data_IF_928200076436
#
_entry.id   IF_928200076436
#
_cell.length_a   1.000
_cell.length_b   1.000
_cell.length_c   1.000
_cell.angle_alpha   90.00
_cell.angle_beta   90.00
_cell.angle_gamma   90.00
#
_symmetry.space_group_name_H-M   'P 1'
#
loop_
_entity.id
_entity.type
_entity.pdbx_description
1 polymer ?
#
# COMPACT_ATOMS: atom_id res chain seq x y z
N UNK A 1 20.52 28.82 39.51
CA UNK A 1 21.22 28.04 38.75
C UNK A 1 20.61 28.13 37.08
N UNK A 2 21.14 28.44 36.37
CA UNK A 2 21.21 28.23 34.91
C UNK A 2 21.38 26.27 34.51
N UNK A 3 20.33 25.68 34.51
CA UNK A 3 20.25 24.64 33.77
C UNK A 3 21.57 24.51 32.42
N UNK A 4 22.57 24.41 32.27
CA UNK A 4 23.63 24.47 30.48
C UNK A 4 22.83 23.41 29.99
N UNK A 5 21.80 23.25 28.65
CA UNK A 5 21.72 22.19 28.32
C UNK A 5 22.83 21.61 27.08
N UNK A 6 23.30 20.68 27.51
CA UNK A 6 24.31 19.91 26.32
C UNK A 6 23.58 19.97 25.51
N UNK A 7 24.64 20.31 24.39
CA UNK A 7 24.49 20.13 23.39
C UNK A 7 24.69 18.48 22.58
N UNK A 8 23.59 17.99 22.13
CA UNK A 8 23.57 16.46 21.92
C UNK A 8 24.55 16.09 20.44
N UNK A 9 25.08 14.79 20.08
CA UNK A 9 26.45 14.33 19.11
C UNK A 9 25.28 15.28 17.86
N UNK A 10 26.52 15.51 17.18
CA UNK A 10 25.66 16.37 15.87
C UNK A 10 25.48 15.50 15.24
N UNK A 11 24.63 15.88 13.96
CA UNK A 11 24.43 14.92 12.94
C UNK A 11 24.86 14.42 11.35
N UNK A 12 25.32 13.34 11.65
CA UNK A 12 26.24 12.98 10.44
C UNK A 12 25.21 13.48 9.00
N UNK A 13 24.04 13.57 8.78
CA UNK A 13 23.60 14.40 7.55
C UNK A 13 23.50 15.59 8.04
N UNK A 14 23.35 16.55 6.79
CA UNK A 14 23.22 18.17 7.49
C UNK A 14 21.53 17.99 6.90
N UNK A 15 21.31 19.49 7.12
CA UNK A 15 19.32 18.96 7.08
C UNK A 15 18.74 19.21 5.33
N UNK A 16 19.34 19.50 4.64
CA UNK A 16 19.20 19.95 3.38
C UNK A 16 19.79 18.47 2.79
N UNK A 17 20.46 17.53 2.99
CA UNK A 17 20.50 16.34 2.57
C UNK A 17 19.36 15.56 3.25
N UNK A 18 18.56 15.74 4.58
CA UNK A 18 17.52 15.16 5.16
C UNK A 18 16.45 15.15 4.55
N UNK A 19 16.63 16.87 4.06
CA UNK A 19 14.90 17.18 3.20
C UNK A 19 15.20 16.45 1.94
N UNK A 20 16.11 16.26 1.34
CA UNK A 20 16.43 15.50 -0.29
C UNK A 20 15.88 13.96 -0.17
N UNK A 21 16.27 13.31 1.14
CA UNK A 21 15.65 11.85 1.45
C UNK A 21 14.20 11.96 1.45
N UNK A 22 13.73 12.52 2.09
CA UNK A 22 12.34 12.73 2.47
C UNK A 22 11.52 13.22 1.30
N UNK A 23 12.05 14.59 0.30
CA UNK A 23 11.40 14.72 -0.89
C UNK A 23 11.64 13.22 -1.90
N UNK A 24 12.21 12.47 -2.04
CA UNK A 24 12.36 11.52 -2.68
C UNK A 24 11.68 10.11 -2.51
N UNK A 25 11.67 9.96 -1.02
CA UNK A 25 10.77 9.22 -0.74
C UNK A 25 9.65 9.11 -0.78
N UNK A 26 9.26 10.79 -0.64
CA UNK A 26 7.01 11.13 -1.28
C UNK A 26 7.23 11.10 -2.34
N UNK A 27 8.12 11.23 -3.44
CA UNK A 27 8.02 11.15 -4.75
C UNK A 27 7.55 9.62 -5.04
N UNK A 28 8.54 8.99 -4.87
CA UNK A 28 8.90 7.45 -4.80
C UNK A 28 8.36 6.23 -3.54
N UNK A 29 7.70 6.26 -2.71
CA UNK A 29 7.50 5.49 -1.36
C UNK A 29 7.98 4.11 -1.55
N UNK A 30 8.06 3.45 -2.84
CA UNK A 30 8.43 2.13 -2.80
C UNK A 30 10.17 1.63 -2.47
N UNK A 31 11.01 2.95 -2.55
CA UNK A 31 12.18 3.10 -2.82
C UNK A 31 12.58 2.42 -1.79
N UNK A 32 13.82 1.70 -1.73
CA UNK A 32 14.32 0.79 -0.62
C UNK A 32 15.62 1.95 0.18
N UNK A 33 15.76 1.66 1.37
CA UNK A 33 16.41 2.21 2.24
C UNK A 33 17.96 2.00 1.72
N UNK A 34 18.21 0.84 1.56
CA UNK A 34 19.60 0.44 0.24
C UNK A 34 19.84 1.65 -0.88
N UNK A 35 19.21 1.80 -1.63
CA UNK A 35 18.45 2.82 -2.90
C UNK A 35 19.37 3.89 -2.06
N UNK A 36 18.89 4.64 -1.13
CA UNK A 36 18.23 5.68 -0.71
C UNK A 36 20.19 5.86 -0.13
N UNK A 37 20.43 4.57 0.69
CA UNK A 37 22.25 4.49 1.43
C UNK A 37 23.17 4.91 -0.20
N UNK A 38 22.94 4.17 -0.85
CA UNK A 38 23.63 4.12 -2.20
C UNK A 38 23.84 5.48 -3.08
N UNK A 39 22.72 6.60 -2.49
CA UNK A 39 23.09 7.53 -3.61
C UNK A 39 23.80 8.47 -2.89
N UNK A 40 23.60 8.44 -1.74
CA UNK A 40 24.29 9.16 -0.70
C UNK A 40 25.93 8.72 -0.90
N UNK A 41 26.14 7.81 -0.68
CA UNK A 41 27.67 6.96 -1.25
C UNK A 41 28.43 8.15 -2.56
N UNK A 42 27.13 7.82 -3.69
CA UNK A 42 27.62 8.50 -4.71
C UNK A 42 27.68 9.85 -4.59
N UNK A 43 27.42 10.48 -3.52
CA UNK A 43 27.30 11.68 -3.43
C UNK A 43 28.42 12.02 -2.15
N UNK A 44 29.42 11.01 -1.93
CA UNK A 44 30.28 11.19 -0.97
C UNK A 44 30.12 10.91 0.47
N UNK A 45 28.72 10.88 0.68
CA UNK A 45 28.89 10.84 1.71
C UNK A 45 28.06 9.34 2.44
N UNK A 46 29.28 8.58 3.47
CA UNK A 46 29.19 7.16 3.93
C UNK A 46 27.76 6.92 5.08
N UNK A 47 26.68 6.35 5.00
CA UNK A 47 26.15 6.45 6.19
C UNK A 47 25.39 4.87 6.64
N UNK A 48 25.07 4.63 7.75
CA UNK A 48 24.03 3.38 7.74
C UNK A 48 22.67 3.34 6.98
N UNK A 49 21.89 2.60 6.67
CA UNK A 49 20.92 2.10 6.64
C UNK A 49 20.24 2.43 7.67
N UNK A 50 20.58 2.26 9.16
CA UNK A 50 20.16 2.78 10.20
C UNK A 50 19.68 4.55 10.42
N UNK A 51 20.73 5.09 9.91
CA UNK A 51 20.90 6.49 9.77
C UNK A 51 19.40 7.10 9.19
N UNK A 52 19.67 6.46 8.09
CA UNK A 52 18.49 6.50 6.98
C UNK A 52 17.20 6.57 7.36
N UNK A 53 16.54 5.57 7.61
CA UNK A 53 15.63 4.75 8.77
C UNK A 53 14.99 6.12 9.64
N UNK A 54 16.19 6.40 10.75
CA UNK A 54 15.68 7.29 11.53
C UNK A 54 15.47 8.70 11.20
N UNK A 55 16.26 9.36 9.88
CA UNK A 55 15.43 10.10 9.57
C UNK A 55 14.10 9.98 8.41
N UNK A 56 13.64 9.51 8.27
CA UNK A 56 12.86 8.95 7.79
C UNK A 56 11.72 9.07 9.06
N UNK A 57 11.93 7.77 9.92
CA UNK A 57 10.91 8.00 11.21
C UNK A 57 10.64 9.33 11.88
N UNK A 58 12.13 10.24 11.88
CA UNK A 58 11.32 11.84 12.48
C UNK A 58 10.71 12.61 11.45
N UNK A 59 10.97 12.10 9.98
CA UNK A 59 9.62 12.77 9.45
C UNK A 59 8.17 11.93 9.23
N UNK A 60 8.27 11.19 10.09
CA UNK A 60 6.62 10.70 10.21
C UNK A 60 6.97 9.41 8.77
N UNK A 61 7.24 9.26 8.40
CA UNK A 61 7.63 8.15 7.34
C UNK A 61 7.55 6.78 8.44
N UNK A 62 7.05 5.51 7.87
CA UNK A 62 7.23 4.23 8.63
C UNK A 62 6.76 3.32 7.12
N UNK A 63 7.85 2.56 7.24
CA UNK A 63 7.74 1.17 6.27
C UNK A 63 6.39 0.57 6.64
N UNK A 64 5.68 0.17 5.77
CA UNK A 64 4.67 -0.90 6.06
C UNK A 64 4.55 -1.52 4.79
N UNK A 65 3.75 -2.71 4.60
CA UNK A 65 3.17 -3.55 3.29
C UNK A 65 2.46 -2.76 2.52
N UNK A 66 2.87 -2.75 1.67
CA UNK A 66 1.83 -2.25 0.26
C UNK A 66 0.32 -2.53 0.90
N UNK A 67 -0.40 -2.09 0.69
CA UNK A 67 -2.20 -2.84 0.48
C UNK A 67 -1.95 -2.39 -1.04
N UNK A 68 -2.54 -4.27 -1.70
CA UNK A 68 -3.14 -4.66 -2.80
C UNK A 68 -4.42 -4.09 -2.97
N UNK A 69 -4.97 -3.11 -4.27
CA UNK A 69 -6.20 -2.44 -4.72
C UNK A 69 -6.03 -2.77 -5.71
N UNK A 70 -7.20 -2.91 -6.26
CA UNK A 70 -7.56 -2.72 -8.23
C UNK A 70 -7.59 -0.82 -8.24
N UNK A 71 -7.19 -1.36 -9.42
CA UNK A 71 -6.34 0.42 -10.26
C UNK A 71 -7.81 0.89 -10.67
N UNK A 72 -8.54 1.62 -10.10
CA UNK A 72 -10.29 2.40 -10.51
C UNK A 72 -9.70 3.85 -11.39
N UNK A 73 -10.08 3.80 -12.39
CA UNK A 73 -10.49 4.96 -13.51
C UNK A 73 -11.34 6.16 -12.14
N UNK A 74 -11.66 7.71 -12.53
CA UNK A 74 -12.45 8.01 -12.21
C UNK A 74 -14.03 8.13 -12.24
N UNK A 75 -14.28 6.92 -13.62
CA UNK A 75 -15.26 6.79 -13.55
C UNK A 75 -16.17 5.65 -12.90
N UNK A 76 -15.20 4.64 -13.21
CA UNK A 76 -15.06 3.34 -12.24
C UNK A 76 -15.56 4.02 -10.30
N UNK A 77 -14.89 4.88 -9.71
CA UNK A 77 -15.43 5.50 -8.77
C UNK A 77 -16.75 5.98 -8.79
N UNK A 78 -16.93 7.19 -9.68
CA UNK A 78 -18.62 7.70 -9.66
C UNK A 78 -19.22 6.58 -9.39
N UNK A 79 -19.10 5.34 -10.48
CA UNK A 79 -20.42 4.46 -10.48
C UNK A 79 -20.06 3.91 -9.35
N UNK A 80 -19.26 3.72 -8.82
CA UNK A 80 -19.29 2.81 -8.01
C UNK A 80 -20.05 3.68 -6.32
N UNK A 81 -19.61 4.74 -6.61
CA UNK A 81 -20.37 5.92 -5.22
C UNK A 81 -22.09 5.68 -5.44
N UNK A 82 -22.39 5.99 -6.98
CA UNK A 82 -23.81 5.66 -6.94
C UNK A 82 -24.31 4.57 -6.60
N UNK A 83 -23.90 3.59 -7.23
CA UNK A 83 -24.27 2.50 -6.89
C UNK A 83 -24.39 2.18 -5.37
N UNK A 84 -23.68 2.47 -4.33
CA UNK A 84 -23.46 2.62 -3.17
C UNK A 84 -24.79 3.57 -2.51
N UNK A 85 -24.88 4.92 -2.73
CA UNK A 85 -25.65 5.56 -2.37
C UNK A 85 -26.89 5.19 -2.36
N UNK A 86 -27.37 4.35 -4.11
CA UNK A 86 -28.84 3.94 -4.06
C UNK A 86 -28.80 2.77 -3.71
N UNK A 87 -27.95 2.00 -2.99
CA UNK A 87 -28.48 0.65 -2.01
C UNK A 87 -27.99 0.66 -0.85
N UNK A 88 -27.57 1.73 0.07
CA UNK A 88 -27.06 1.81 0.96
C UNK A 88 -28.48 1.84 2.02
N UNK A 89 -29.49 2.35 2.07
CA UNK A 89 -30.21 2.37 3.25
C UNK A 89 -31.49 0.62 2.57
N UNK A 90 -30.91 -0.17 1.32
CA UNK A 90 -31.64 -1.84 1.54
C UNK A 90 -31.67 -1.97 2.66
N UNK A 91 -32.93 -2.77 2.92
CA UNK A 91 -33.23 -3.60 3.98
C UNK A 91 -32.19 -4.77 4.02
N UNK A 92 -32.42 -6.06 4.96
CA UNK A 92 -31.44 -7.40 5.04
C UNK A 92 -31.80 -8.25 4.05
N UNK A 93 -33.44 -8.40 3.93
CA UNK A 93 -34.45 -9.01 2.78
C UNK A 93 -33.99 -8.66 1.64
N UNK A 94 -33.90 -7.74 1.04
CA UNK A 94 -33.20 -7.23 -0.33
C UNK A 94 -31.89 -8.10 -0.87
N UNK A 95 -30.99 -7.86 0.47
CA UNK A 95 -29.82 -8.27 0.30
C UNK A 95 -29.99 -9.96 0.45
N UNK A 96 -30.72 -11.05 1.24
CA UNK A 96 -30.72 -11.69 1.55
C UNK A 96 -31.36 -12.25 -0.02
N UNK A 97 -32.19 -11.67 -0.69
CA UNK A 97 -32.39 -12.48 -2.28
C UNK A 97 -32.30 -12.44 -2.82
N UNK A 98 -30.96 -11.35 -3.29
CA UNK A 98 -29.32 -11.11 -4.36
C UNK A 98 -29.25 -12.78 -4.29
N UNK A 99 -29.48 -12.99 -5.49
CA UNK A 99 -27.90 -14.46 -6.13
C UNK A 99 -26.61 -13.52 -6.24
N UNK A 100 -25.82 -13.92 -6.18
CA UNK A 100 -24.75 -13.34 -6.26
C UNK A 100 -24.07 -14.47 -6.85
N UNK A 101 -23.63 -14.02 -8.58
CA UNK A 101 -22.45 -14.78 -9.30
C UNK A 101 -21.27 -13.88 -9.94
N UNK A 102 -19.95 -14.89 -9.64
CA UNK A 102 -18.87 -14.53 -10.08
C UNK A 102 -17.71 -15.77 -10.40
N UNK A 103 -16.92 -15.05 -11.23
CA UNK A 103 -15.71 -15.74 -12.11
C UNK A 103 -14.52 -16.04 -10.94
N UNK A 104 -13.82 -17.03 -10.28
CA UNK A 104 -12.72 -16.83 -9.81
C UNK A 104 -11.53 -18.00 -10.37
N UNK A 105 -10.47 -16.93 -10.25
CA UNK A 105 -9.24 -17.96 -10.86
C UNK A 105 -8.64 -17.69 -9.32
N UNK A 106 -8.24 -19.37 -9.39
CA UNK A 106 -7.32 -20.15 -7.94
C UNK A 106 -6.19 -20.36 -8.99
N UNK A 107 -4.73 -19.91 -8.36
CA UNK A 107 -3.63 -20.24 -8.65
C UNK A 107 -3.00 -20.57 -7.79
N UNK A 108 -2.03 -22.20 -8.62
CA UNK A 108 -1.64 -23.15 -7.74
C UNK A 108 -0.53 -22.74 -7.15
N UNK A 109 0.05 -21.52 -7.46
CA UNK A 109 1.32 -20.49 -6.56
C UNK A 109 0.83 -19.13 -6.40
N UNK A 110 0.40 -18.77 -5.54
CA UNK A 110 0.21 -17.48 -5.50
C UNK A 110 1.30 -16.17 -5.05
N UNK A 111 0.76 -15.65 -6.33
CA UNK A 111 1.63 -14.02 -6.36
C UNK A 111 1.61 -13.32 -5.25
N UNK A 112 3.35 -14.09 -4.11
CA UNK A 112 3.26 -13.22 -3.11
C UNK A 112 4.35 -11.90 -3.34
N UNK A 113 3.94 -11.18 -4.11
CA UNK A 113 4.99 -10.05 -4.26
C UNK A 113 4.39 -8.98 -2.68
N UNK A 114 5.36 -9.07 -1.77
CA UNK A 114 5.29 -8.36 -0.25
C UNK A 114 6.45 -7.17 -1.08
N UNK A 115 5.48 -6.45 -0.97
CA UNK A 115 6.56 -4.79 -1.18
C UNK A 115 6.01 -4.22 -0.11
N UNK A 116 7.33 -3.38 0.25
CA UNK A 116 7.25 -2.43 1.38
C UNK A 116 7.43 -0.93 0.77
N UNK A 117 6.44 0.14 1.52
CA UNK A 117 6.48 1.21 0.94
C UNK A 117 6.50 2.23 2.33
N UNK A 118 7.56 3.01 2.40
CA UNK A 118 7.27 4.57 3.14
C UNK A 118 6.15 5.39 3.03
N UNK A 119 5.34 5.54 4.11
CA UNK A 119 4.10 6.24 4.53
C UNK A 119 3.69 6.54 5.72
N UNK A 120 3.11 7.93 6.16
CA UNK A 120 2.53 8.38 6.69
C UNK A 120 1.16 7.37 6.70
N UNK A 121 0.21 7.08 8.08
CA UNK A 121 -0.68 6.20 9.03
C UNK A 121 -1.70 6.54 7.85
N UNK A 122 -2.01 8.18 7.13
CA UNK A 122 -3.15 8.31 6.84
C UNK A 122 -3.45 7.80 5.27
N UNK A 123 -2.18 7.76 4.77
CA UNK A 123 -1.77 7.48 3.38
C UNK A 123 -1.62 6.26 2.52
N UNK A 124 -2.72 5.05 3.22
CA UNK A 124 -2.82 3.97 3.60
C UNK A 124 -3.71 3.08 1.81
N UNK A 125 -4.42 4.17 1.61
CA UNK A 125 -5.11 3.50 0.30
C UNK A 125 -4.57 4.92 -0.91
N UNK A 126 -3.38 5.90 -0.83
CA UNK A 126 -3.41 6.58 -1.83
C UNK A 126 -2.71 5.70 -3.15
N UNK A 127 -2.82 5.44 -4.22
CA UNK A 127 -2.26 5.17 -5.35
C UNK A 127 -1.13 4.25 -5.23
N UNK A 128 -0.14 5.68 -5.20
CA UNK A 128 1.02 5.55 -4.71
C UNK A 128 2.03 4.55 -3.94
N UNK A 129 1.05 4.01 -2.82
CA UNK A 129 1.25 3.67 -1.91
C UNK A 129 0.80 2.13 -1.30
N UNK A 130 -0.30 2.08 -2.97
CA UNK A 130 -0.80 0.25 -3.24
C UNK A 130 -0.02 -0.08 -4.10
N UNK A 131 -0.47 -1.93 -4.07
CA UNK A 131 0.07 -2.66 -5.61
C UNK A 131 -0.98 -2.69 -5.96
N UNK A 132 -1.41 -2.81 -7.61
CA UNK A 132 -2.11 -3.06 -8.45
C UNK A 132 -1.73 -4.76 -8.23
N UNK A 133 -3.63 -4.97 -7.84
CA UNK A 133 -3.60 -6.44 -8.10
C UNK A 133 -4.37 -6.56 -9.30
N UNK A 134 -2.90 -6.98 -10.14
CA UNK A 134 -3.07 -7.88 -11.18
C UNK A 134 -2.41 -9.41 -11.15
N UNK A 135 -3.69 -10.69 -11.15
CA UNK A 135 -3.10 -11.61 -11.19
C UNK A 135 -2.56 -12.38 -12.65
N UNK A 136 -1.27 -12.32 -12.58
CA UNK A 136 -1.18 -13.52 -14.05
C UNK A 136 0.25 -13.96 -13.62
N UNK A 137 -0.08 -15.64 -14.10
CA UNK A 137 1.56 -16.34 -13.36
C UNK A 137 0.94 -17.41 -13.34
N UNK A 138 1.47 -19.18 -13.56
CA UNK A 138 1.59 -20.37 -13.40
C UNK A 138 0.64 -20.99 -14.05
N UNK A 139 -0.21 -22.18 -13.54
CA UNK A 139 -1.08 -23.02 -14.03
C UNK A 139 -2.32 -22.68 -12.91
N UNK A 140 -3.44 -22.48 -12.99
CA UNK A 140 -4.79 -22.07 -12.71
C UNK A 140 -5.89 -22.79 -12.42
N UNK A 141 -6.49 -22.81 -12.06
CA UNK A 141 -8.03 -23.20 -12.17
C UNK A 141 -9.00 -22.28 -12.19
N UNK A 142 -9.56 -22.15 -13.34
CA UNK A 142 -11.53 -21.05 -13.22
C UNK A 142 -12.93 -21.47 -12.89
N UNK A 143 -13.48 -21.05 -12.05
CA UNK A 143 -14.28 -21.52 -11.65
C UNK A 143 -15.48 -20.77 -11.35
N UNK A 144 -16.70 -20.99 -12.02
CA UNK A 144 -17.50 -20.16 -11.88
C UNK A 144 -18.39 -20.40 -10.79
N UNK A 145 -19.29 -19.48 -10.16
CA UNK A 145 -20.10 -19.77 -8.90
C UNK A 145 -21.27 -19.18 -8.48
N UNK A 146 -21.97 -18.94 -7.44
CA UNK A 146 -22.84 -18.36 -7.18
C UNK A 146 -23.38 -18.45 -5.66
N UNK A 147 -23.74 -17.79 -4.79
CA UNK A 147 -24.14 -17.93 -3.66
C UNK A 147 -25.48 -16.76 -3.23
N UNK A 148 -26.03 -16.88 -2.23
CA UNK A 148 -27.10 -16.46 -1.88
C UNK A 148 -27.33 -16.05 -0.58
N UNK A 149 -27.68 -15.55 0.38
CA UNK A 149 -27.71 -15.43 1.69
C UNK A 149 -28.15 -17.11 2.68
N UNK A 150 -28.86 -17.30 1.85
CA UNK A 150 -29.11 -19.04 2.31
C UNK A 150 -28.16 -19.94 1.91
N UNK A 151 -27.04 -19.96 1.13
CA UNK A 151 -25.85 -20.96 0.91
C UNK A 151 -25.24 -20.83 -0.12
N UNK A 152 -24.23 -21.56 -0.22
CA UNK A 152 -23.66 -21.97 -1.62
C UNK A 152 -24.60 -22.80 -3.20
N UNK A 153 -24.74 -21.81 -4.24
CA UNK A 153 -25.23 -22.31 -5.60
C UNK A 153 -24.11 -23.66 -5.81
N UNK A 154 -24.26 -23.88 -7.51
CA UNK A 154 -23.42 -24.41 -8.22
C UNK A 154 -21.87 -23.49 -8.42
N UNK A 155 -21.10 -25.00 -8.34
CA UNK A 155 -19.53 -24.28 -8.80
C UNK A 155 -19.57 -25.18 -9.85
N UNK A 156 -19.09 -24.56 -10.82
CA UNK A 156 -18.94 -25.20 -12.21
C UNK A 156 -17.10 -24.66 -12.19
N UNK A 157 -16.87 -25.75 -13.45
CA UNK A 157 -15.13 -25.84 -13.51
C UNK A 157 -15.39 -24.77 -15.21
#
# INVERSE_FOLDING_TARGET
>A
MQLSYRSGRRRVLSPGVECTLVRKVQINPKTAAKDLVKMLEETGTKVSISTVKQVLYRSNLKGCSARKKPLLQNRHKNARLRFATAHGDKDCTFCRNVLWSDETKIELFGYNDHRYVWRKKEDACKPKNTIPTVKHGGGSIMLWGCFAAGGTGALLK
#
